data_IF_945052180702
#
_entry.id   IF_945052180702
#
_cell.length_a   1.000
_cell.length_b   1.000
_cell.length_c   1.000
_cell.angle_alpha   90.00
_cell.angle_beta   90.00
_cell.angle_gamma   90.00
#
_symmetry.space_group_name_H-M   'P 1'
#
loop_
_entity.id
_entity.type
_entity.pdbx_description
1 polymer ?
#
# COMPACT_ATOMS: atom_id res chain seq x y z
N UNK A 1 -10.39 1.87 -19.87
CA UNK A 1 -10.13 2.96 -19.02
C UNK A 1 -10.18 2.50 -17.94
N UNK A 2 -9.07 2.91 -16.73
CA UNK A 2 -8.73 2.43 -15.51
C UNK A 2 -9.32 3.98 -14.77
N UNK A 3 -9.99 3.47 -13.92
CA UNK A 3 -10.42 4.83 -12.86
C UNK A 3 -9.40 4.82 -11.57
N UNK A 4 -8.75 5.53 -10.89
CA UNK A 4 -7.28 5.32 -10.10
C UNK A 4 -7.79 6.51 -9.47
N UNK A 5 -7.89 6.24 -7.76
CA UNK A 5 -8.18 6.85 -7.01
C UNK A 5 -6.89 7.02 -5.80
N UNK A 6 -5.69 8.16 -5.53
CA UNK A 6 -5.12 8.68 -4.69
C UNK A 6 -5.00 8.83 -2.96
N UNK A 7 -4.59 8.22 -2.13
CA UNK A 7 -4.50 8.67 -0.59
C UNK A 7 -3.29 8.86 -0.25
N UNK A 8 -3.09 10.23 0.55
CA UNK A 8 -1.52 10.84 0.14
C UNK A 8 -2.23 11.65 2.26
N UNK A 9 -0.57 11.74 3.40
CA UNK A 9 -0.58 11.72 3.71
C UNK A 9 -0.86 13.22 4.87
N UNK A 10 -0.84 13.91 3.86
CA UNK A 10 -1.05 15.33 4.49
C UNK A 10 -2.27 16.21 4.88
N UNK A 11 -3.41 14.98 4.34
CA UNK A 11 -4.55 14.95 5.22
C UNK A 11 -5.16 15.46 6.25
N UNK A 12 -6.21 16.02 6.73
CA UNK A 12 -6.94 16.11 7.81
C UNK A 12 -7.59 14.97 8.11
N UNK A 13 -8.03 14.54 9.09
CA UNK A 13 -9.20 13.38 9.44
C UNK A 13 -10.35 13.83 8.26
N UNK A 14 -10.54 15.25 8.15
CA UNK A 14 -12.12 15.53 7.67
C UNK A 14 -12.11 15.25 6.45
N UNK A 15 -10.59 15.84 5.72
CA UNK A 15 -9.98 15.24 4.56
C UNK A 15 -10.09 13.82 4.61
N UNK A 16 -9.38 12.97 4.98
CA UNK A 16 -9.30 11.33 4.62
C UNK A 16 -11.08 11.05 5.06
N UNK A 17 -12.17 11.50 5.57
CA UNK A 17 -13.59 11.33 5.34
C UNK A 17 -14.34 11.75 4.28
N UNK A 18 -13.61 12.68 3.70
CA UNK A 18 -14.26 13.32 2.42
C UNK A 18 -13.84 12.62 1.59
N UNK A 19 -12.45 11.83 1.38
CA UNK A 19 -12.00 11.31 0.54
C UNK A 19 -12.27 9.89 0.19
N UNK A 20 -12.61 9.02 1.40
CA UNK A 20 -13.79 8.05 1.41
C UNK A 20 -15.13 8.46 0.69
N UNK A 21 -15.91 9.11 1.29
CA UNK A 21 -17.13 9.31 0.52
C UNK A 21 -17.15 9.66 -1.05
N UNK A 22 -15.83 10.52 -1.36
CA UNK A 22 -15.60 10.54 -2.84
C UNK A 22 -15.40 9.06 -3.87
N UNK A 23 -14.80 8.02 -2.80
CA UNK A 23 -14.10 7.20 -3.43
C UNK A 23 -15.14 6.29 -3.38
N UNK A 24 -16.29 6.47 -2.16
CA UNK A 24 -17.45 5.18 -2.51
C UNK A 24 -18.66 5.53 -3.37
N UNK A 25 -18.68 6.83 -3.79
CA UNK A 25 -19.29 7.62 -4.86
C UNK A 25 -18.89 7.39 -6.08
N UNK A 26 -17.59 6.96 -6.44
CA UNK A 26 -16.95 6.69 -7.70
C UNK A 26 -16.56 5.18 -8.26
N UNK A 27 -16.86 4.53 -7.00
CA UNK A 27 -17.62 3.03 -6.38
C UNK A 27 -18.70 2.77 -7.28
N UNK A 28 -19.82 3.36 -6.54
CA UNK A 28 -21.17 3.19 -6.96
C UNK A 28 -21.27 3.59 -8.39
N UNK A 29 -21.01 4.54 -8.77
CA UNK A 29 -21.10 5.03 -10.36
C UNK A 29 -20.83 4.26 -10.81
N UNK A 30 -19.43 3.90 -11.26
CA UNK A 30 -18.78 3.83 -12.25
C UNK A 30 -17.99 1.79 -12.21
N UNK A 31 -18.10 1.48 -10.82
CA UNK A 31 -17.92 0.06 -11.13
C UNK A 31 -18.73 -0.98 -11.61
N UNK A 32 -19.95 -0.50 -11.98
CA UNK A 32 -20.76 -1.40 -13.35
C UNK A 32 -20.00 -1.39 -14.87
N UNK A 33 -19.33 -0.21 -15.05
CA UNK A 33 -19.26 -0.12 -16.35
C UNK A 33 -18.14 -0.51 -17.15
N UNK A 34 -16.91 0.31 -15.81
CA UNK A 34 -15.15 0.68 -15.97
C UNK A 34 -14.68 -0.38 -14.63
N UNK A 35 -13.24 -0.73 -15.03
CA UNK A 35 -12.77 -0.97 -13.72
C UNK A 35 -11.71 -0.35 -12.84
N UNK A 36 -12.37 -0.11 -11.54
CA UNK A 36 -12.04 0.69 -10.83
C UNK A 36 -10.41 0.50 -10.23
N UNK A 37 -9.90 0.83 -9.95
CA UNK A 37 -8.59 0.68 -8.62
C UNK A 37 -8.24 1.72 -7.48
N UNK A 38 -8.08 1.30 -6.21
CA UNK A 38 -7.80 1.79 -5.51
C UNK A 38 -6.35 2.00 -5.66
N UNK A 39 -5.45 3.02 -5.19
CA UNK A 39 -4.05 3.54 -5.11
C UNK A 39 -3.62 4.58 -4.40
N UNK A 40 -3.10 3.89 -3.11
CA UNK A 40 -2.45 4.12 -1.60
C UNK A 40 -0.73 4.30 -1.71
N UNK A 41 -1.07 6.02 -1.61
CA UNK A 41 0.39 6.36 -1.46
C UNK A 41 1.25 5.69 0.34
N UNK A 42 0.51 5.65 0.59
CA UNK A 42 0.87 5.30 1.93
C UNK A 42 1.64 3.98 1.84
N UNK A 43 1.14 3.02 1.02
CA UNK A 43 2.21 1.95 0.41
C UNK A 43 3.20 2.16 -0.62
N UNK A 44 4.77 1.52 -0.46
CA UNK A 44 5.87 1.51 -1.26
C UNK A 44 5.38 0.12 -2.36
N UNK A 45 5.73 0.32 -3.55
CA UNK A 45 5.59 -0.56 -4.68
C UNK A 45 6.12 -1.96 -4.24
N UNK A 46 7.31 -2.33 -2.92
CA UNK A 46 8.10 -3.32 -3.09
C UNK A 46 7.03 -3.76 -1.72
N UNK A 47 6.15 -3.28 -1.38
CA UNK A 47 5.27 -4.57 -0.49
C UNK A 47 4.40 -4.44 -1.22
N UNK A 48 3.56 -4.17 -2.74
CA UNK A 48 2.68 -4.93 -2.91
C UNK A 48 2.21 -6.37 -3.27
N UNK A 49 3.07 -7.06 -2.78
CA UNK A 49 2.71 -8.32 -2.40
C UNK A 49 1.86 -8.64 -1.39
N UNK A 50 2.21 -8.34 -0.17
CA UNK A 50 2.03 -7.96 1.12
C UNK A 50 0.03 -7.53 1.14
N UNK A 51 0.19 -6.49 0.36
CA UNK A 51 -1.03 -5.68 -0.46
C UNK A 51 -2.17 -6.83 -0.60
N UNK A 52 -1.64 -7.48 -1.34
CA UNK A 52 -2.06 -8.18 -2.45
C UNK A 52 -2.86 -9.49 -1.38
N UNK A 53 -1.92 -9.92 -0.71
CA UNK A 53 -1.81 -11.20 0.30
C UNK A 53 -3.15 -10.81 1.48
N UNK A 54 -3.09 -9.68 2.01
CA UNK A 54 -4.25 -8.43 2.58
C UNK A 54 -5.89 -8.90 2.06
N UNK A 55 -5.31 -8.06 0.45
CA UNK A 55 -6.80 -8.09 0.00
C UNK A 55 -7.55 -9.68 -0.51
N UNK A 56 -6.65 -10.28 -1.08
CA UNK A 56 -7.30 -12.15 -0.95
C UNK A 56 -7.76 -12.69 0.32
N UNK A 57 -7.44 -11.67 1.54
CA UNK A 57 -7.52 -12.68 2.74
C UNK A 57 -6.55 -13.78 2.99
N UNK A 58 -5.61 -13.77 2.27
CA UNK A 58 -4.39 -14.64 2.87
C UNK A 58 -3.66 -14.83 3.85
N UNK A 59 -3.69 -13.69 4.61
CA UNK A 59 -2.96 -13.17 5.59
C UNK A 59 -3.87 -12.09 6.47
N UNK A 60 -3.66 -12.15 7.60
CA UNK A 60 -4.85 -11.28 8.74
C UNK A 60 -4.18 -9.87 8.95
N UNK A 61 -5.15 -8.87 9.10
CA UNK A 61 -4.64 -7.55 9.23
C UNK A 61 -3.66 -7.29 9.90
N UNK A 62 -3.12 -7.94 11.56
CA UNK A 62 -2.18 -7.97 12.27
C UNK A 62 -1.06 -8.39 11.49
N UNK A 63 -1.17 -9.42 10.98
CA UNK A 63 0.04 -9.91 9.67
C UNK A 63 0.55 -8.77 8.36
N UNK A 64 -0.53 -8.21 8.00
CA UNK A 64 -0.69 -7.23 6.91
C UNK A 64 -0.01 -5.73 7.89
N UNK A 65 -0.06 -5.19 8.91
CA UNK A 65 0.67 -4.50 9.30
C UNK A 65 1.63 -4.80 9.82
N UNK A 66 2.33 -5.54 10.35
CA UNK A 66 3.38 -5.30 10.81
C UNK A 66 4.28 -5.93 9.35
N UNK A 67 3.74 -5.89 8.28
CA UNK A 67 4.75 -6.39 7.25
C UNK A 67 4.78 -5.03 6.04
N UNK A 68 3.48 -4.78 5.86
CA UNK A 68 2.98 -3.29 4.52
C UNK A 68 3.87 -2.03 5.16
N UNK A 69 4.56 -2.21 6.63
CA UNK A 69 5.22 -0.37 7.29
C UNK A 69 3.90 0.74 6.33
N UNK A 70 2.34 0.63 7.32
CA UNK A 70 1.74 1.63 7.14
C UNK A 70 2.03 2.79 8.04
N UNK A 71 1.73 4.00 7.60
CA UNK A 71 0.85 5.14 8.57
C UNK A 71 0.81 4.97 9.57
N UNK A 72 0.80 5.55 10.42
CA UNK A 72 0.61 5.32 11.99
C UNK A 72 -1.48 5.64 12.25
N UNK A 73 -1.67 6.28 11.30
CA UNK A 73 -3.10 6.77 11.13
C UNK A 73 -4.15 5.79 10.41
N UNK A 74 -3.38 4.71 10.07
CA UNK A 74 -4.10 3.71 8.72
C UNK A 74 -5.85 3.29 9.46
N UNK A 75 -5.52 2.92 10.42
CA UNK A 75 -6.76 2.64 10.96
C UNK A 75 -7.93 3.23 11.00
N UNK A 76 -7.75 4.60 11.54
CA UNK A 76 -8.78 5.55 11.06
C UNK A 76 -8.86 6.14 9.61
N UNK A 77 -8.12 6.21 9.12
CA UNK A 77 -8.11 7.34 7.75
C UNK A 77 -7.81 6.46 6.23
N UNK A 78 -7.53 5.45 7.11
CA UNK A 78 -7.47 4.78 5.40
C UNK A 78 -8.00 3.31 5.41
N UNK A 79 -8.00 2.65 6.45
CA UNK A 79 -8.76 1.20 6.80
C UNK A 79 -10.41 1.37 5.53
N UNK A 80 -10.91 2.47 5.95
CA UNK A 80 -12.22 2.50 5.45
C UNK A 80 -12.37 2.10 4.05
N UNK A 81 -11.25 3.18 3.22
CA UNK A 81 -11.04 2.79 2.01
C UNK A 81 -10.84 1.30 1.10
N UNK A 82 -9.66 0.84 2.22
CA UNK A 82 -9.34 -0.58 2.06
C UNK A 82 -10.25 -1.38 1.90
N UNK A 83 -10.97 -1.25 2.86
CA UNK A 83 -12.18 -2.35 3.00
C UNK A 83 -12.97 -1.89 2.39
N UNK A 84 -13.44 -0.72 2.00
CA UNK A 84 -14.69 -0.97 0.48
C UNK A 84 -14.12 -1.63 -0.56
N UNK A 85 -12.52 -1.13 -0.63
CA UNK A 85 -11.79 -1.76 -2.14
C UNK A 85 -12.26 -3.24 -2.29
N UNK A 86 -11.75 -4.09 -0.84
CA UNK A 86 -11.89 -5.19 -0.33
C UNK A 86 -13.45 -6.03 -0.80
N UNK A 87 -14.20 -4.90 -0.36
CA UNK A 87 -15.51 -5.97 -0.58
C UNK A 87 -16.23 -5.67 -1.75
N UNK A 88 -15.72 -4.44 -2.59
CA UNK A 88 -15.65 -4.25 -4.14
C UNK A 88 -14.83 -5.16 -5.21
N UNK A 89 -13.98 -5.85 -4.54
CA UNK A 89 -12.81 -6.65 -5.16
C UNK A 89 -12.36 -5.81 -5.84
N UNK A 90 -11.98 -4.56 -5.57
CA UNK A 90 -11.69 -3.48 -6.69
C UNK A 90 -9.68 -4.41 -6.58
N UNK A 91 -9.05 -3.46 -7.40
CA UNK A 91 -7.72 -4.16 -7.24
C UNK A 91 -7.02 -2.67 -6.64
N UNK A 92 -6.05 -2.93 -5.33
CA UNK A 92 -5.65 -2.00 -4.69
C UNK A 92 -4.31 -2.20 -5.23
N UNK A 93 -3.28 -0.77 -5.17
CA UNK A 93 -2.05 -0.47 -5.90
C UNK A 93 -1.07 0.33 -4.47
N UNK A 94 0.03 -0.31 -4.36
CA UNK A 94 1.30 0.34 -3.59
C UNK A 94 1.63 1.69 -4.04
N UNK A 95 1.19 3.07 -4.47
CA UNK A 95 1.59 3.73 -5.17
C UNK A 95 2.81 4.54 -5.45
N UNK A 96 3.40 4.14 -4.02
CA UNK A 96 4.66 5.12 -3.42
C UNK A 96 6.39 4.03 -4.20
N UNK A 97 7.30 5.05 -4.71
CA UNK A 97 8.46 4.28 -4.88
C UNK A 97 9.05 4.00 -3.47
N UNK A 98 9.80 2.40 -3.72
CA UNK A 98 11.07 2.01 -2.30
C UNK A 98 11.35 2.93 -1.85
N UNK A 99 11.62 4.00 -1.08
CA UNK A 99 12.30 4.77 -0.17
C UNK A 99 13.57 4.73 -0.36
N UNK A 100 14.37 3.18 -0.84
CA UNK A 100 15.91 2.85 -0.79
C UNK A 100 16.32 3.31 -1.99
N UNK A 101 15.44 3.47 -3.15
CA UNK A 101 15.66 3.76 -4.44
C UNK A 101 15.46 5.74 -4.79
N UNK A 102 14.60 6.10 -3.68
CA UNK A 102 14.26 7.44 -4.25
C UNK A 102 15.41 8.33 -3.13
N UNK A 103 16.03 7.51 -2.51
CA UNK A 103 17.24 7.57 -1.56
C UNK A 103 18.82 7.86 -2.14
N UNK A 104 18.83 6.48 -3.11
CA UNK A 104 20.06 6.59 -3.85
C UNK A 104 20.26 7.46 -5.18
N UNK A 105 18.90 7.98 -5.86
CA UNK A 105 18.62 8.84 -6.99
C UNK A 105 19.00 10.28 -5.78
N UNK A 106 18.30 10.96 -4.51
CA UNK A 106 18.76 11.88 -3.61
C UNK A 106 20.03 12.21 -4.01
N UNK A 107 20.85 10.63 -3.58
CA UNK A 107 22.38 11.21 -3.20
C UNK A 107 23.27 11.12 -4.78
N UNK A 108 22.86 10.49 -5.52
CA UNK A 108 23.67 9.85 -6.29
C UNK A 108 23.49 10.53 -8.09
N UNK A 109 22.43 10.99 -8.08
CA UNK A 109 21.92 11.85 -8.97
C UNK A 109 20.99 10.98 -9.97
N UNK A 110 20.37 11.21 -10.91
CA UNK A 110 18.83 10.94 -11.45
C UNK A 110 19.83 9.82 -12.16
N UNK A 111 21.03 9.24 -12.85
CA UNK A 111 21.28 8.41 -13.44
C UNK A 111 21.88 7.31 -12.64
N UNK A 112 22.19 7.20 -11.38
CA UNK A 112 21.79 6.16 -10.32
C UNK A 112 20.92 4.91 -10.49
N UNK A 113 19.83 5.21 -11.02
CA UNK A 113 18.75 3.94 -11.75
C UNK A 113 19.01 3.35 -12.22
N UNK A 114 20.53 4.11 -13.50
CA UNK A 114 20.65 2.73 -14.32
C UNK A 114 21.44 1.57 -13.93
N UNK A 115 21.52 1.92 -12.63
CA UNK A 115 22.16 0.83 -11.86
C UNK A 115 21.11 -0.35 -11.52
N UNK A 116 20.26 -0.01 -11.67
CA UNK A 116 19.04 -0.87 -11.18
C UNK A 116 18.71 -1.82 -12.21
N UNK A 117 18.03 -2.93 -11.78
CA UNK A 117 17.63 -3.89 -12.57
C UNK A 117 16.28 -3.70 -12.86
N UNK A 118 15.48 -3.96 -14.26
CA UNK A 118 13.61 -4.13 -14.57
C UNK A 118 13.31 -4.42 -13.51
N UNK A 119 13.69 -4.98 -12.81
CA UNK A 119 12.81 -5.89 -11.30
C UNK A 119 12.85 -5.15 -9.83
N UNK A 120 13.88 -4.39 -9.96
CA UNK A 120 14.28 -3.21 -8.56
C UNK A 120 13.80 -2.18 -9.43
N UNK A 121 13.83 -1.70 -10.39
CA UNK A 121 12.73 -0.39 -11.08
C UNK A 121 11.57 -0.72 -10.76
N UNK A 122 10.98 -1.70 -11.39
CA UNK A 122 9.44 -2.01 -11.00
C UNK A 122 9.04 -2.17 -9.76
N UNK A 123 10.15 -2.43 -8.43
CA UNK A 123 9.70 -2.26 -7.06
C UNK A 123 9.34 -3.86 -6.58
N UNK A 124 9.79 -4.96 -7.79
CA UNK A 124 9.66 -6.37 -7.24
C UNK A 124 10.56 -7.12 -6.57
N UNK A 125 10.88 -6.13 -6.20
CA UNK A 125 12.29 -7.43 -4.83
C UNK A 125 11.35 -7.21 -3.57
N UNK A 126 11.40 -8.69 -3.13
CA UNK A 126 10.86 -9.03 -2.06
C UNK A 126 11.85 -9.25 -1.39
N UNK A 127 11.54 -8.77 -0.09
CA UNK A 127 12.42 -8.59 1.28
C UNK A 127 12.23 -9.84 1.85
N UNK A 128 12.92 -10.93 2.34
CA UNK A 128 13.15 -11.38 3.63
C UNK A 128 12.58 -10.76 4.70
N UNK A 129 11.79 -10.67 5.33
CA UNK A 129 11.30 -9.93 6.69
C UNK A 129 12.42 -9.99 7.89
N UNK A 130 13.43 -9.73 7.82
CA UNK A 130 15.14 -9.83 8.89
C UNK A 130 14.18 -9.61 10.47
N UNK A 131 13.05 -9.41 10.73
CA UNK A 131 12.71 -8.46 11.76
C UNK A 131 11.67 -9.80 12.12
N UNK A 132 11.71 -11.29 11.53
CA UNK A 132 10.78 -12.14 12.11
C UNK A 132 11.26 -12.53 13.18
N UNK A 133 12.49 -12.62 13.79
CA UNK A 133 13.35 -13.25 15.00
C UNK A 133 12.66 -12.30 16.24
N UNK A 134 12.57 -11.25 16.58
CA UNK A 134 12.42 -10.32 17.87
C UNK A 134 10.75 -10.58 18.19
N UNK A 135 10.13 -10.88 17.41
CA UNK A 135 8.67 -11.48 18.10
C UNK A 135 8.19 -12.41 18.24
N UNK A 136 8.57 -13.50 17.73
CA UNK A 136 8.76 -14.75 18.02
C UNK A 136 8.88 -15.29 19.56
N UNK A 137 10.14 -14.50 19.56
CA UNK A 137 11.38 -14.96 20.75
C UNK A 137 10.38 -13.83 22.45
N UNK A 138 9.30 -13.06 21.99
CA UNK A 138 8.67 -12.64 23.24
C UNK A 138 7.42 -13.41 23.56
N UNK A 139 7.07 -14.68 22.69
CA UNK A 139 5.80 -15.35 22.79
C UNK A 139 6.08 -16.69 23.37
N UNK A 140 7.00 -17.08 23.70
CA UNK A 140 7.67 -18.16 24.33
C UNK A 140 8.41 -18.56 25.51
N UNK A 141 8.57 -17.34 26.61
CA UNK A 141 9.03 -17.25 27.73
C UNK A 141 7.91 -17.75 28.99
N UNK A 142 7.85 -18.79 29.68
CA UNK A 142 7.06 -19.24 30.45
C UNK A 142 6.85 -18.43 31.45
#
# INVERSE_FOLDING_TARGET
MKLSFSASSTMTPVGHAIQAEIFRRIVAKYSPERKVALSLEMFERDVQIIVDEYWRGLISEAQFMASSRPWGNYKTDYRPLFELAKDKKLDIVAANAPRRYVNMVSRNGRDSINSLTKKQRNGSHHYPTANRRRHMERSLRP
#
